data_IF_743294513420
#
_entry.id   IF_743294513420
#
_cell.length_a   1.000
_cell.length_b   1.000
_cell.length_c   1.000
_cell.angle_alpha   90.00
_cell.angle_beta   90.00
_cell.angle_gamma   90.00
#
_symmetry.space_group_name_H-M   'P 1'
#
loop_
_entity.id
_entity.type
_entity.pdbx_description
1 polymer ?
#
# COMPACT_ATOMS: atom_id res chain seq x y z
N UNK A 1 17.37 7.86 -46.15
CA UNK A 1 18.71 8.68 -45.54
C UNK A 1 18.18 9.76 -45.26
N UNK A 2 17.69 9.75 -44.25
CA UNK A 2 17.47 11.18 -43.36
C UNK A 2 17.97 11.17 -41.98
N UNK A 3 18.17 11.96 -41.00
CA UNK A 3 18.76 11.65 -39.64
C UNK A 3 18.08 11.86 -38.46
N UNK A 4 17.77 10.58 -37.47
CA UNK A 4 17.28 11.07 -36.18
C UNK A 4 17.48 12.34 -35.59
N UNK A 5 17.07 12.93 -35.58
CA UNK A 5 17.01 14.60 -34.70
C UNK A 5 17.02 14.27 -33.08
N UNK A 6 18.04 14.14 -32.38
CA UNK A 6 18.50 13.55 -31.53
C UNK A 6 17.97 14.90 -30.46
N UNK A 7 16.87 14.80 -29.79
CA UNK A 7 16.51 15.83 -28.84
C UNK A 7 17.09 15.36 -27.68
N UNK A 8 17.89 16.48 -27.25
CA UNK A 8 18.54 16.12 -25.83
C UNK A 8 17.94 17.14 -25.02
N UNK A 9 17.89 16.36 -23.84
CA UNK A 9 17.16 17.10 -22.89
C UNK A 9 18.23 17.82 -21.76
N UNK A 10 18.39 18.95 -21.86
CA UNK A 10 19.43 19.27 -20.77
C UNK A 10 18.63 19.74 -19.80
N UNK A 11 18.35 19.19 -18.43
CA UNK A 11 18.45 19.52 -17.22
C UNK A 11 18.75 20.98 -16.88
N UNK A 12 18.56 22.42 -16.72
CA UNK A 12 19.05 23.57 -16.37
C UNK A 12 18.89 22.69 -15.07
N UNK A 13 19.91 22.43 -14.11
CA UNK A 13 20.31 22.65 -12.54
C UNK A 13 20.60 23.77 -12.27
N UNK A 14 19.28 24.58 -12.14
CA UNK A 14 20.09 25.61 -11.09
C UNK A 14 20.36 25.14 -9.89
N UNK A 15 21.82 25.06 -9.79
CA UNK A 15 22.59 25.19 -8.60
C UNK A 15 22.04 25.93 -7.38
N UNK A 16 21.03 25.35 -6.30
CA UNK A 16 20.62 26.26 -5.43
C UNK A 16 22.15 26.34 -4.78
N UNK A 17 23.02 26.98 -3.90
CA UNK A 17 23.57 27.06 -3.12
C UNK A 17 23.37 26.31 -2.03
N UNK A 18 23.72 25.66 -1.59
CA UNK A 18 23.24 24.53 -0.34
C UNK A 18 23.31 24.80 0.99
N UNK A 19 23.68 26.17 1.04
CA UNK A 19 23.45 27.24 2.30
C UNK A 19 21.92 27.93 2.09
N UNK A 20 21.22 27.98 1.11
CA UNK A 20 19.84 28.49 0.72
C UNK A 20 19.25 27.28 0.75
N UNK A 21 19.40 25.97 0.52
CA UNK A 21 18.69 24.99 0.69
C UNK A 21 18.47 24.54 2.25
N UNK A 22 19.71 24.07 3.20
CA UNK A 22 19.68 24.42 4.25
C UNK A 22 18.66 25.68 5.53
N UNK A 23 19.34 27.01 4.55
CA UNK A 23 18.26 27.89 5.42
C UNK A 23 17.02 28.01 5.15
N UNK A 24 16.25 27.96 4.18
CA UNK A 24 15.12 27.58 3.62
C UNK A 24 14.67 26.54 4.49
N UNK A 25 15.47 25.03 4.55
CA UNK A 25 14.95 23.80 5.52
C UNK A 25 14.62 24.42 6.94
N UNK A 26 15.51 25.47 7.42
CA UNK A 26 15.42 25.76 9.12
C UNK A 26 14.21 26.43 8.99
N UNK A 27 13.98 27.12 8.55
CA UNK A 27 12.81 28.49 8.09
C UNK A 27 11.42 28.11 8.22
N UNK A 28 11.55 26.93 7.22
CA UNK A 28 10.50 26.18 7.15
C UNK A 28 10.58 25.26 8.60
N UNK A 29 11.15 24.47 9.16
CA UNK A 29 11.29 24.02 10.52
C UNK A 29 10.47 24.64 11.54
N UNK A 30 10.90 25.79 11.84
CA UNK A 30 10.55 26.69 12.83
C UNK A 30 9.17 27.30 12.45
N UNK A 31 8.56 27.24 11.76
CA UNK A 31 7.60 27.72 11.20
C UNK A 31 6.56 26.86 11.56
N UNK A 32 7.14 25.36 11.01
CA UNK A 32 6.02 24.50 11.45
C UNK A 32 5.58 23.90 13.24
N UNK A 33 6.92 24.40 13.91
CA UNK A 33 7.13 23.82 15.19
C UNK A 33 6.14 25.32 15.93
N UNK A 34 5.41 25.94 15.59
CA UNK A 34 4.75 26.86 16.43
C UNK A 34 2.95 26.19 15.83
N UNK A 35 3.34 25.65 14.86
CA UNK A 35 1.50 24.84 14.82
C UNK A 35 1.12 23.68 15.72
N UNK A 36 2.46 23.19 15.85
CA UNK A 36 2.26 21.90 16.64
C UNK A 36 2.54 22.03 18.47
N UNK A 37 2.43 23.06 19.07
CA UNK A 37 2.23 23.36 20.37
C UNK A 37 1.11 22.96 21.53
N UNK A 38 0.74 22.12 21.12
CA UNK A 38 -0.72 21.54 21.90
C UNK A 38 -0.55 19.62 22.50
N UNK A 39 0.64 19.28 22.78
CA UNK A 39 0.59 17.63 23.52
C UNK A 39 1.61 17.32 23.65
N UNK A 40 2.39 17.88 24.57
CA UNK A 40 3.14 17.73 25.12
C UNK A 40 4.39 16.52 25.27
N UNK A 41 3.47 15.18 25.95
CA UNK A 41 4.07 14.12 26.13
C UNK A 41 3.70 12.83 25.72
N UNK A 42 2.25 12.99 24.53
CA UNK A 42 1.80 12.09 23.95
C UNK A 42 2.86 12.77 22.13
N UNK A 43 3.31 13.48 22.04
CA UNK A 43 3.96 13.96 20.84
C UNK A 43 5.46 13.62 21.33
N UNK A 44 6.30 13.45 21.87
CA UNK A 44 7.46 13.28 22.44
C UNK A 44 7.58 11.70 22.35
N UNK A 45 6.60 10.72 22.66
CA UNK A 45 6.78 9.16 22.38
C UNK A 45 6.37 9.12 20.90
N UNK A 46 5.19 9.39 20.47
CA UNK A 46 4.87 9.59 18.75
C UNK A 46 6.43 9.80 17.92
N UNK A 47 7.22 10.63 18.39
CA UNK A 47 7.58 11.01 17.95
C UNK A 47 9.38 9.97 17.82
N UNK A 48 9.25 9.43 19.17
CA UNK A 48 10.51 8.37 19.19
C UNK A 48 10.05 7.22 18.64
N UNK A 49 9.06 6.39 18.34
CA UNK A 49 8.06 5.84 17.72
C UNK A 49 8.58 5.88 16.36
N UNK A 50 8.35 6.85 15.80
CA UNK A 50 8.38 7.48 14.22
C UNK A 50 9.88 7.59 14.09
N UNK A 51 11.21 7.51 14.59
CA UNK A 51 12.47 7.31 14.49
C UNK A 51 12.88 6.06 14.03
N UNK A 52 12.74 5.45 14.97
CA UNK A 52 12.48 4.21 14.93
C UNK A 52 12.01 2.92 13.86
N UNK A 53 10.35 3.56 13.56
CA UNK A 53 9.97 2.99 12.60
C UNK A 53 10.80 3.46 10.90
N UNK A 54 11.38 4.87 11.14
CA UNK A 54 12.37 5.32 9.88
C UNK A 54 13.50 4.68 10.03
N UNK A 55 13.84 4.17 10.98
CA UNK A 55 15.51 3.64 10.92
C UNK A 55 15.21 2.41 10.41
N UNK A 56 14.32 2.01 10.64
CA UNK A 56 13.97 0.29 10.43
C UNK A 56 13.78 0.06 8.96
N UNK A 57 12.78 0.79 8.97
CA UNK A 57 12.95 1.20 7.29
C UNK A 57 14.02 1.62 6.45
N UNK A 58 14.80 2.71 6.48
CA UNK A 58 15.99 2.43 5.91
C UNK A 58 16.80 1.52 6.13
N UNK A 59 17.03 0.80 6.87
CA UNK A 59 18.27 -0.53 7.35
C UNK A 59 17.77 -1.35 6.54
N UNK A 60 16.02 -1.56 6.44
CA UNK A 60 16.06 -2.70 5.72
C UNK A 60 14.67 -2.93 4.33
N UNK A 61 14.85 -1.48 3.94
CA UNK A 61 14.16 -1.35 2.54
C UNK A 61 15.36 -1.75 1.61
N UNK A 62 15.26 -2.64 0.33
CA UNK A 62 15.68 -3.53 -0.43
C UNK A 62 15.32 -3.14 -1.84
N UNK A 63 16.31 -2.84 -2.49
CA UNK A 63 16.55 -2.57 -4.01
C UNK A 63 16.57 -3.58 -5.02
N UNK A 64 15.68 -4.19 -5.80
CA UNK A 64 15.96 -5.33 -6.46
C UNK A 64 15.64 -5.11 -7.89
N UNK A 65 16.33 -5.97 -9.06
CA UNK A 65 15.76 -5.66 -10.32
C UNK A 65 14.58 -5.38 -10.48
N UNK A 66 13.62 -5.71 -10.06
CA UNK A 66 11.76 -5.60 -10.06
C UNK A 66 11.60 -4.50 -9.27
N UNK A 67 11.70 -3.94 -8.40
CA UNK A 67 11.02 -2.79 -7.45
C UNK A 67 11.90 -2.94 -6.11
N UNK A 68 11.60 -1.77 -5.03
CA UNK A 68 11.22 -2.24 -3.71
C UNK A 68 10.81 -3.26 -2.90
N UNK A 69 11.33 -3.64 -1.86
CA UNK A 69 10.83 -4.51 -1.18
C UNK A 69 10.98 -4.02 0.06
N UNK A 70 9.75 -3.99 0.55
CA UNK A 70 9.83 -3.29 2.10
C UNK A 70 9.15 -3.99 3.17
N UNK A 71 9.71 -3.78 4.58
CA UNK A 71 8.98 -4.84 5.94
C UNK A 71 7.56 -4.00 6.34
N UNK A 72 7.37 -4.70 6.96
CA UNK A 72 6.26 -4.13 7.69
C UNK A 72 6.43 -3.15 8.72
N UNK A 73 5.91 -2.12 9.23
CA UNK A 73 6.40 -1.57 10.37
C UNK A 73 5.82 -2.45 11.54
N UNK A 74 6.33 -3.44 12.00
CA UNK A 74 5.71 -4.15 13.03
C UNK A 74 6.00 -3.76 14.31
N UNK A 75 5.07 -3.39 15.26
CA UNK A 75 4.86 -2.92 16.70
C UNK A 75 5.57 -3.52 17.80
N UNK A 76 7.04 -3.45 18.69
CA UNK A 76 7.59 -4.14 19.33
C UNK A 76 6.82 -5.13 19.94
N UNK A 77 5.99 -4.82 20.62
CA UNK A 77 5.16 -5.74 21.19
C UNK A 77 3.67 -5.78 20.28
N UNK A 78 3.93 -7.03 19.56
CA UNK A 78 2.54 -7.84 18.44
C UNK A 78 1.77 -8.57 20.21
N UNK A 79 0.64 -7.58 19.83
CA UNK A 79 -0.60 -8.55 20.74
C UNK A 79 -0.87 -9.63 19.45
N UNK A 80 -0.67 -11.02 19.98
CA UNK A 80 -1.10 -11.98 19.13
C UNK A 80 -2.17 -11.54 17.94
N UNK A 81 -1.74 -11.71 16.90
CA UNK A 81 -2.66 -11.16 15.35
C UNK A 81 -3.04 -12.78 15.31
N UNK A 82 -4.12 -12.80 15.22
CA UNK A 82 -4.73 -14.25 14.33
C UNK A 82 -5.26 -14.34 13.62
N UNK A 83 -5.39 -15.29 12.86
CA UNK A 83 -5.12 -15.60 11.03
C UNK A 83 -6.43 -14.92 10.60
N UNK A 84 -7.65 -14.88 11.42
CA UNK A 84 -8.75 -13.99 10.04
C UNK A 84 -9.36 -14.81 9.45
N UNK A 85 -8.93 -16.26 9.38
CA UNK A 85 -9.49 -16.68 7.86
C UNK A 85 -10.42 -17.26 7.55
N UNK A 86 -11.49 -17.39 8.68
CA UNK A 86 -13.21 -18.13 8.64
C UNK A 86 -13.82 -16.44 8.63
N UNK A 87 -13.44 -15.46 8.87
CA UNK A 87 -13.99 -14.36 9.20
C UNK A 87 -13.81 -13.85 7.45
N UNK A 88 -12.85 -13.90 6.95
CA UNK A 88 -12.46 -13.72 5.55
C UNK A 88 -13.02 -14.57 4.50
N UNK A 89 -13.38 -15.89 4.68
CA UNK A 89 -13.92 -16.85 4.05
C UNK A 89 -15.49 -16.28 4.27
N UNK A 90 -16.30 -16.30 5.51
CA UNK A 90 -17.57 -15.49 5.60
C UNK A 90 -17.58 -14.12 4.70
N UNK A 91 -16.98 -13.30 4.65
CA UNK A 91 -17.11 -11.71 3.86
C UNK A 91 -16.86 -12.59 2.09
N UNK A 92 -15.96 -13.51 1.37
CA UNK A 92 -15.77 -13.97 0.47
C UNK A 92 -17.34 -14.66 -0.21
N UNK A 93 -17.93 -15.66 1.03
CA UNK A 93 -19.19 -15.79 0.29
C UNK A 93 -20.19 -14.92 0.31
N UNK A 94 -20.15 -13.79 1.44
CA UNK A 94 -21.06 -12.55 1.05
C UNK A 94 -20.73 -11.95 -0.22
N UNK A 95 -19.53 -11.86 -0.53
CA UNK A 95 -19.11 -11.39 -1.65
C UNK A 95 -19.46 -11.91 -3.24
N UNK A 96 -19.28 -13.36 -3.15
CA UNK A 96 -19.70 -14.05 -3.98
C UNK A 96 -21.34 -14.12 -4.46
N UNK A 97 -22.42 -14.25 -3.61
CA UNK A 97 -23.49 -14.21 -3.52
C UNK A 97 -24.16 -12.57 -3.62
N UNK A 98 -23.51 -11.64 -3.85
CA UNK A 98 -23.60 -10.38 -3.74
C UNK A 98 -23.21 -10.05 -5.42
N UNK A 99 -21.89 -10.47 -6.07
CA UNK A 99 -21.41 -10.43 -7.51
C UNK A 99 -22.13 -11.79 -8.71
N UNK A 100 -22.74 -12.67 -8.07
CA UNK A 100 -23.30 -13.79 -8.77
C UNK A 100 -24.26 -13.61 -9.85
N UNK A 101 -24.92 -12.11 -9.05
CA UNK A 101 -26.55 -11.88 -9.19
C UNK A 101 -26.02 -10.84 -11.00
N UNK A 102 -25.20 -10.38 -10.68
CA UNK A 102 -24.24 -9.71 -12.43
C UNK A 102 -22.87 -10.45 -12.53
N UNK A 103 -23.34 -11.00 -13.62
CA UNK A 103 -22.42 -11.64 -14.65
C UNK A 103 -21.00 -10.84 -15.04
N UNK A 104 -21.58 -9.21 -15.26
CA UNK A 104 -20.35 -8.68 -16.10
C UNK A 104 -19.84 -8.36 -14.73
N UNK A 105 -20.32 -8.00 -13.43
CA UNK A 105 -19.85 -7.48 -12.37
C UNK A 105 -18.44 -8.64 -11.59
N UNK A 106 -19.02 -9.87 -11.81
CA UNK A 106 -18.31 -10.91 -10.76
C UNK A 106 -17.10 -11.08 -12.15
N UNK A 107 -17.03 -11.28 -13.47
CA UNK A 107 -16.20 -11.76 -13.95
C UNK A 107 -15.12 -9.93 -14.10
N UNK A 108 -15.62 -8.85 -14.44
CA UNK A 108 -14.65 -7.82 -13.98
C UNK A 108 -14.23 -7.89 -12.24
N UNK A 109 -14.67 -8.20 -10.99
CA UNK A 109 -14.14 -8.65 -9.88
C UNK A 109 -12.85 -9.52 -10.12
N UNK A 110 -13.11 -10.79 -10.83
CA UNK A 110 -12.29 -11.74 -11.23
C UNK A 110 -10.99 -11.33 -11.94
N UNK A 111 -11.06 -10.20 -12.90
CA UNK A 111 -10.36 -10.01 -13.63
C UNK A 111 -9.35 -9.02 -12.57
N UNK A 112 -9.50 -8.23 -11.80
CA UNK A 112 -8.43 -7.46 -10.51
C UNK A 112 -7.94 -8.44 -10.31
N UNK A 113 -8.42 -9.63 -9.59
CA UNK A 113 -7.12 -10.41 -9.30
C UNK A 113 -5.93 -11.83 -10.19
N UNK A 114 -7.08 -11.53 -11.28
CA UNK A 114 -5.87 -12.01 -12.69
C UNK A 114 -5.05 -11.13 -12.99
N UNK A 115 -4.99 -9.55 -13.01
CA UNK A 115 -4.66 -8.67 -13.38
C UNK A 115 -3.83 -8.30 -12.71
N UNK A 116 -3.98 -8.57 -11.18
CA UNK A 116 -2.41 -8.57 -10.20
C UNK A 116 -1.96 -10.25 -9.85
N UNK A 117 -2.32 -10.54 -10.30
CA UNK A 117 -1.56 -12.03 -10.72
C UNK A 117 -0.14 -11.97 -11.80
N UNK A 118 -0.81 -11.40 -12.91
CA UNK A 118 0.01 -11.31 -14.03
C UNK A 118 1.24 -10.22 -13.61
N UNK A 119 0.96 -9.18 -13.25
CA UNK A 119 1.84 -7.83 -12.91
C UNK A 119 2.49 -8.31 -11.22
N UNK A 120 2.33 -9.67 -10.73
CA UNK A 120 3.16 -10.16 -9.76
C UNK A 120 2.95 -8.90 -8.49
N UNK A 121 1.43 -8.69 -8.32
CA UNK A 121 1.26 -7.77 -7.31
C UNK A 121 1.25 -8.92 -5.86
N UNK A 122 0.27 -9.80 -6.35
CA UNK A 122 0.04 -10.89 -5.49
C UNK A 122 0.58 -12.36 -6.09
N UNK A 123 0.73 -13.54 -5.26
CA UNK A 123 1.24 -14.80 -5.78
C UNK A 123 0.10 -16.04 -5.05
N UNK A 124 0.27 -17.17 -5.64
CA UNK A 124 -0.52 -18.25 -5.26
C UNK A 124 0.27 -18.57 -3.40
N UNK A 125 -0.67 -18.36 -2.35
CA UNK A 125 -0.06 -19.38 -1.55
C UNK A 125 0.36 -21.11 -1.73
N UNK A 126 1.79 -21.68 -1.40
CA UNK A 126 1.42 -22.37 -1.35
C UNK A 126 1.63 -23.64 -0.36
N UNK A 127 0.31 -24.31 0.04
CA UNK A 127 0.28 -24.91 1.42
C UNK A 127 0.99 -25.98 2.14
N UNK A 128 2.31 -26.51 0.97
CA UNK A 128 3.33 -27.07 1.45
C UNK A 128 4.38 -26.62 1.07
N UNK A 129 4.71 -25.34 1.25
CA UNK A 129 5.92 -24.48 2.14
C UNK A 129 5.35 -24.15 3.28
N UNK A 130 6.17 -24.95 4.14
CA UNK A 130 6.26 -24.79 5.37
C UNK A 130 7.24 -23.84 6.23
N UNK A 131 7.72 -22.69 5.51
CA UNK A 131 7.53 -21.65 5.37
C UNK A 131 7.34 -20.36 5.79
N UNK A 132 5.95 -20.84 6.23
CA UNK A 132 5.20 -19.71 6.87
C UNK A 132 6.15 -18.75 7.55
N UNK A 133 5.46 -17.18 6.58
CA UNK A 133 6.02 -16.04 7.26
C UNK A 133 5.79 -16.29 8.58
N UNK A 134 6.37 -15.10 9.28
CA UNK A 134 6.33 -15.22 10.77
C UNK A 134 4.80 -14.75 11.82
N UNK A 135 4.29 -14.10 10.76
CA UNK A 135 2.59 -14.36 11.38
C UNK A 135 1.65 -14.26 9.72
N UNK A 136 0.60 -15.27 10.12
CA UNK A 136 -0.11 -15.50 9.21
C UNK A 136 -0.99 -14.79 9.57
N UNK A 137 -1.87 -14.10 8.56
CA UNK A 137 -3.08 -13.33 8.70
C UNK A 137 -3.68 -12.89 7.47
N UNK A 138 -5.44 -13.18 7.47
CA UNK A 138 -6.49 -13.22 6.36
C UNK A 138 -6.95 -12.07 6.15
N UNK A 139 -7.05 -11.29 4.96
CA UNK A 139 -7.25 -9.95 5.04
C UNK A 139 -8.48 -9.66 4.36
N UNK A 140 -10.15 -10.09 4.76
CA UNK A 140 -10.84 -9.75 3.75
C UNK A 140 -11.00 -8.85 2.40
N UNK A 141 -11.83 -8.78 1.70
CA UNK A 141 -11.68 -7.89 0.77
C UNK A 141 -13.33 -7.47 -0.08
N UNK A 142 -13.83 -6.28 -0.55
CA UNK A 142 -14.70 -6.11 -0.94
C UNK A 142 -14.94 -5.24 -2.21
N UNK A 143 -16.26 -5.24 -3.35
CA UNK A 143 -16.17 -4.71 -4.25
C UNK A 143 -16.56 -3.00 -3.46
N UNK A 144 -15.98 -1.93 -4.46
CA UNK A 144 -16.21 -0.75 -4.19
C UNK A 144 -17.14 -0.37 -5.58
N UNK A 145 -18.44 0.02 -5.84
CA UNK A 145 -18.66 0.04 -7.36
C UNK A 145 -19.11 1.66 -7.61
N UNK A 146 -18.32 2.39 -8.12
CA UNK A 146 -18.26 3.88 -8.82
C UNK A 146 -18.96 4.19 -10.16
N UNK A 147 -20.40 3.79 -10.19
CA UNK A 147 -21.63 3.54 -11.33
C UNK A 147 -20.87 4.86 -12.23
N UNK A 148 -21.09 6.12 -11.32
CA UNK A 148 -20.92 7.23 -11.98
C UNK A 148 -19.03 7.90 -13.01
N UNK A 149 -18.14 6.84 -12.15
CA UNK A 149 -16.78 7.27 -12.40
C UNK A 149 -16.47 7.07 -14.05
N UNK A 150 -15.66 7.36 -14.94
CA UNK A 150 -15.26 7.25 -16.42
C UNK A 150 -14.32 6.71 -16.59
N UNK A 151 -13.12 6.05 -15.38
CA UNK A 151 -12.27 5.25 -15.44
C UNK A 151 -12.74 3.81 -14.90
N UNK A 152 -12.80 4.00 -13.88
CA UNK A 152 -12.77 2.13 -13.28
C UNK A 152 -14.02 2.60 -12.14
N UNK A 153 -14.99 1.33 -12.75
CA UNK A 153 -16.54 1.22 -12.37
C UNK A 153 -16.39 0.17 -10.72
N UNK A 154 -15.63 -0.72 -10.92
CA UNK A 154 -14.95 -1.42 -10.20
C UNK A 154 -13.74 -1.34 -9.12
N UNK A 155 -13.77 -1.75 -7.67
CA UNK A 155 -12.09 -1.24 -7.44
C UNK A 155 -12.59 -2.64 -6.27
N UNK A 156 -11.77 -3.58 -6.12
CA UNK A 156 -10.97 -4.21 -5.06
C UNK A 156 -10.14 -3.65 -4.01
N UNK A 157 -10.94 -3.49 -2.83
CA UNK A 157 -10.37 -3.25 -1.31
C UNK A 157 -10.42 -4.11 -0.31
N UNK A 158 -9.04 -4.14 0.04
CA UNK A 158 -9.32 -5.35 1.12
C UNK A 158 -8.69 -4.00 2.36
N UNK A 159 -9.78 -5.51 3.51
CA UNK A 159 -9.90 -4.50 4.31
C UNK A 159 -8.95 -5.09 5.65
N UNK A 160 -7.66 -4.14 5.84
CA UNK A 160 -6.88 -4.88 7.28
C UNK A 160 -6.97 -4.37 8.53
N UNK A 161 -8.21 -3.96 8.56
CA UNK A 161 -9.17 -3.37 10.14
C UNK A 161 -9.91 -4.51 10.52
N UNK A 162 -10.05 -5.52 9.47
CA UNK A 162 -11.22 -6.41 9.95
C UNK A 162 -10.34 -7.68 11.03
N UNK A 163 -11.01 -7.74 11.99
CA UNK A 163 -10.97 -8.30 12.79
C UNK A 163 -11.63 -9.31 13.78
N UNK A 164 -11.57 -9.82 14.68
CA UNK A 164 -12.47 -10.88 15.63
C UNK A 164 -12.70 -10.01 16.91
N UNK A 165 -14.02 -9.82 17.34
CA UNK A 165 -14.59 -9.45 18.64
C UNK A 165 -13.02 -9.39 19.67
N UNK A 166 -12.52 -8.06 20.33
CA UNK A 166 -11.71 -8.30 21.37
C UNK A 166 -10.24 -9.12 20.95
N UNK A 167 -10.18 -9.04 19.62
CA UNK A 167 -8.64 -9.05 18.76
C UNK A 167 -8.07 -8.30 18.15
N UNK A 168 -6.81 -7.78 18.51
CA UNK A 168 -6.42 -6.95 17.01
C UNK A 168 -6.10 -6.94 15.25
N UNK A 169 -6.39 -6.22 14.71
CA UNK A 169 -6.43 -6.02 13.79
C UNK A 169 -5.02 -6.28 12.61
N UNK A 170 -4.79 -6.21 11.69
CA UNK A 170 -3.45 -5.78 11.00
C UNK A 170 -3.03 -4.29 11.30
N UNK A 171 -4.02 -3.60 10.74
CA UNK A 171 -3.64 -2.03 10.98
C UNK A 171 -3.15 -1.98 12.57
N UNK A 172 -3.80 -2.54 13.72
CA UNK A 172 -3.45 -2.21 15.09
C UNK A 172 -2.03 -2.78 15.34
N UNK A 173 -1.49 -3.98 14.72
CA UNK A 173 -0.13 -4.54 15.42
C UNK A 173 0.67 -3.74 14.37
N UNK A 174 0.38 -2.96 13.57
CA UNK A 174 1.52 -2.31 12.96
C UNK A 174 1.24 -0.17 13.38
N UNK A 175 2.96 0.10 13.38
CA UNK A 175 3.11 1.31 13.48
C UNK A 175 2.58 2.41 12.27
N UNK A 176 1.81 3.41 12.32
CA UNK A 176 1.45 4.44 11.30
C UNK A 176 2.92 4.80 11.00
N UNK A 177 3.89 5.03 11.50
CA UNK A 177 4.76 5.87 10.78
C UNK A 177 5.13 7.28 10.65
N UNK A 178 6.14 7.85 10.55
CA UNK A 178 6.30 8.98 10.17
C UNK A 178 4.97 9.72 9.29
N UNK A 179 4.51 10.81 9.61
CA UNK A 179 3.98 11.69 8.33
C UNK A 179 5.31 12.54 7.28
N UNK A 180 5.55 11.49 6.42
CA UNK A 180 6.41 12.28 5.50
C UNK A 180 5.59 12.97 4.20
N UNK A 181 4.55 13.81 4.17
CA UNK A 181 3.48 14.27 3.10
C UNK A 181 4.17 15.88 3.69
N UNK A 182 4.29 16.27 2.10
CA UNK A 182 5.17 17.43 2.29
C UNK A 182 4.04 18.63 2.11
N UNK A 183 3.80 19.17 2.84
CA UNK A 183 3.04 20.64 2.92
C UNK A 183 2.42 21.26 1.80
N UNK A 184 0.85 20.96 1.61
CA UNK A 184 -0.02 21.24 0.43
C UNK A 184 0.51 22.51 0.10
N UNK A 185 0.88 23.49 0.39
CA UNK A 185 0.59 24.92 -0.18
C UNK A 185 2.50 25.31 -0.50
N UNK A 186 3.44 24.31 0.54
CA UNK A 186 4.71 24.17 -0.39
C UNK A 186 5.09 24.19 -1.72
N UNK A 187 4.11 22.46 -1.63
CA UNK A 187 3.89 22.35 -3.31
C UNK A 187 3.52 22.96 -4.52
N UNK A 188 1.99 23.79 -4.10
CA UNK A 188 1.52 24.91 -4.68
C UNK A 188 2.12 26.02 -4.88
N UNK A 189 2.87 26.34 -4.26
CA UNK A 189 3.89 27.72 -4.09
C UNK A 189 4.86 27.25 -5.43
N UNK A 190 5.73 25.81 -5.00
CA UNK A 190 6.63 25.35 -5.79
C UNK A 190 6.48 25.63 -7.15
N UNK A 191 4.82 24.69 -7.53
CA UNK A 191 4.19 24.37 -8.87
C UNK A 191 3.67 26.05 -9.35
N UNK A 192 3.67 27.53 -8.84
CA UNK A 192 3.71 28.57 -9.47
C UNK A 192 4.85 28.88 -9.98
N UNK A 193 6.09 28.53 -9.32
CA UNK A 193 7.50 29.57 -9.56
C UNK A 193 8.08 28.96 -10.96
N UNK A 194 7.26 27.52 -11.39
CA UNK A 194 7.15 27.82 -12.86
C UNK A 194 7.06 28.51 -13.78
N UNK A 195 7.39 29.18 -15.10
CA UNK A 195 6.37 28.96 -16.00
C UNK A 195 5.68 28.06 -16.97
N UNK A 196 5.67 26.97 -16.89
CA UNK A 196 5.37 25.80 -17.31
C UNK A 196 5.24 24.30 -16.34
N UNK A 197 4.43 24.06 -16.41
CA UNK A 197 3.71 22.96 -15.25
C UNK A 197 3.18 22.08 -16.25
N UNK A 198 3.50 20.46 -15.23
CA UNK A 198 3.57 19.39 -15.80
C UNK A 198 2.67 18.31 -14.76
N UNK A 199 2.15 17.85 -15.62
CA UNK A 199 1.16 16.99 -14.49
C UNK A 199 0.67 15.48 -15.00
N UNK A 200 1.02 15.16 -14.40
CA UNK A 200 1.05 13.15 -14.68
C UNK A 200 0.57 12.39 -13.66
N UNK A 201 -0.26 11.41 -13.81
CA UNK A 201 -0.75 10.13 -12.62
C UNK A 201 0.28 9.19 -13.15
N UNK A 202 0.59 8.75 -11.55
CA UNK A 202 1.23 7.41 -11.61
C UNK A 202 0.27 6.28 -11.35
N UNK A 203 0.24 5.57 -12.07
CA UNK A 203 -1.15 4.37 -12.25
C UNK A 203 -0.57 3.30 -11.28
N UNK A 204 -1.17 3.42 -10.57
CA UNK A 204 -1.15 2.16 -9.50
C UNK A 204 0.21 2.24 -8.90
N UNK A 205 0.91 3.26 -8.29
CA UNK A 205 2.39 3.57 -7.74
C UNK A 205 2.28 2.57 -6.39
N UNK A 206 1.21 2.40 -5.43
CA UNK A 206 1.92 1.55 -4.42
C UNK A 206 1.74 0.36 -4.73
N UNK A 207 1.64 -0.21 -5.82
CA UNK A 207 1.20 -1.61 -6.19
C UNK A 207 2.98 -1.78 -6.54
N UNK A 208 3.57 -0.68 -6.88
CA UNK A 208 5.03 -1.01 -7.20
C UNK A 208 6.14 -1.02 -5.96
N UNK A 209 5.61 -1.09 -4.73
CA UNK A 209 6.43 -0.82 -3.60
C UNK A 209 5.44 -2.81 -3.21
N UNK A 210 7.14 -3.41 -3.40
CA UNK A 210 6.60 -4.91 -2.69
C UNK A 210 7.16 -5.24 -1.18
N UNK A 211 6.25 -6.63 -0.64
CA UNK A 211 6.76 -7.30 0.43
C UNK A 211 7.83 -8.30 0.99
N UNK A 212 8.97 -7.94 1.41
CA UNK A 212 9.84 -9.02 1.59
C UNK A 212 9.35 -9.88 2.09
N UNK A 213 9.46 -11.58 1.60
CA UNK A 213 8.95 -12.04 1.59
C UNK A 213 8.40 -12.71 3.22
N UNK A 214 8.85 -12.66 4.66
CA UNK A 214 8.91 -12.77 5.74
C UNK A 214 7.61 -12.13 6.18
N UNK A 215 7.30 -11.08 5.44
CA UNK A 215 5.76 -10.32 6.05
C UNK A 215 4.64 -10.91 5.06
N UNK A 216 4.99 -11.38 3.87
CA UNK A 216 3.74 -11.35 3.06
C UNK A 216 2.65 -12.00 3.54
N UNK A 217 3.00 -13.43 4.23
CA UNK A 217 2.06 -14.10 4.84
C UNK A 217 0.95 -13.02 5.84
N UNK A 218 1.47 -11.92 6.27
CA UNK A 218 0.39 -10.76 7.12
C UNK A 218 -1.00 -10.35 5.95
N UNK A 219 -0.72 -10.80 4.47
CA UNK A 219 -1.62 -10.05 3.76
C UNK A 219 -2.24 -11.26 2.76
N UNK A 220 -2.56 -12.39 3.50
CA UNK A 220 -3.47 -13.61 2.81
C UNK A 220 -4.64 -12.94 2.60
N UNK A 221 -5.47 -13.56 1.34
CA UNK A 221 -6.21 -13.43 0.85
C UNK A 221 -7.23 -14.43 0.29
N UNK A 222 -8.48 -14.31 0.06
CA UNK A 222 -9.21 -15.64 -0.49
C UNK A 222 -9.94 -15.60 -1.63
N UNK A 223 -9.25 -16.13 -2.85
CA UNK A 223 -10.28 -15.79 -4.35
C UNK A 223 -10.51 -17.30 -4.80
N UNK A 224 -11.62 -17.27 -6.09
CA UNK A 224 -11.76 -18.37 -6.65
C UNK A 224 -10.79 -18.71 -7.32
N UNK A 225 -10.32 -20.26 -7.60
CA UNK A 225 -10.06 -20.90 -8.80
C UNK A 225 -11.06 -20.84 -10.20
N UNK A 226 -12.57 -20.81 -10.07
CA UNK A 226 -13.36 -20.55 -10.78
C UNK A 226 -14.27 -19.56 -10.26
N UNK A 227 -14.24 -18.55 -10.93
CA UNK A 227 -15.07 -17.88 -10.37
C UNK A 227 -16.78 -17.79 -10.80
N UNK A 228 -16.79 -18.84 -11.76
CA UNK A 228 -17.98 -19.29 -12.14
C UNK A 228 -19.07 -20.38 -10.96
N UNK A 229 -18.03 -21.00 -9.94
CA UNK A 229 -18.62 -21.68 -9.39
C UNK A 229 -18.59 -21.00 -8.00
N UNK A 230 -19.37 -21.64 -7.27
CA UNK A 230 -19.21 -20.87 -5.48
C UNK A 230 -18.34 -21.36 -4.65
N UNK A 231 -17.95 -20.74 -3.42
CA UNK A 231 -16.58 -20.96 -2.75
C UNK A 231 -17.22 -22.38 -1.96
N UNK A 232 -16.38 -22.85 -2.17
CA UNK A 232 -15.70 -24.28 -1.56
C UNK A 232 -14.65 -24.42 -1.24
N UNK A 233 -14.05 -25.84 -0.77
CA UNK A 233 -13.25 -26.04 -0.31
C UNK A 233 -12.02 -26.62 -1.22
N UNK A 234 -12.44 -26.86 -2.38
CA UNK A 234 -11.78 -27.25 -3.73
C UNK A 234 -11.69 -26.33 -4.96
N UNK A 235 -12.68 -25.38 -4.61
CA UNK A 235 -12.35 -24.33 -5.44
C UNK A 235 -11.80 -22.73 -4.77
N UNK A 236 -11.39 -22.46 -3.72
CA UNK A 236 -11.36 -21.70 -2.71
C UNK A 236 -9.58 -21.71 -2.78
N UNK A 237 -8.67 -20.70 -3.69
CA UNK A 237 -7.19 -20.52 -3.71
C UNK A 237 -6.35 -19.41 -2.44
N UNK A 238 -5.69 -19.64 -2.03
CA UNK A 238 -5.30 -18.05 -1.08
C UNK A 238 -4.24 -17.84 -2.07
N UNK A 239 -4.49 -16.63 -1.44
CA UNK A 239 -3.37 -15.61 -2.74
C UNK A 239 -2.68 -14.46 -1.49
N UNK A 240 -1.45 -14.10 -1.54
CA UNK A 240 -0.95 -12.89 -0.75
C UNK A 240 -0.06 -12.04 -1.58
N UNK A 241 -0.08 -11.24 -0.96
CA UNK A 241 1.37 -9.81 -1.76
C UNK A 241 2.57 -10.12 -1.79
N UNK A 242 2.91 -9.67 -2.92
CA UNK A 242 4.51 -9.83 -3.03
C UNK A 242 5.56 -8.95 -3.15
#
# INVERSE_FOLDING_TARGET
>A
MDPLDTYSINTISAEVPQNEQENWDQYWAIETADTEQFGGSENEAGRETDKKVWQQFNETIERRADGYYVRLPWKELVPHLPDNKALAYQRLVNVYAALSKNEPLLREYNNVFQDQLAQQVIEVVNEDDHNGGVQIHYIPHQPVITPHKTTTKLRVVFDASSHYKGCPSLNDVLDRGPVILPLLYGILLRFRMGEIAIISDIEKAFLQVRLQEQDRDATRCLWLRDYQLPPSKSNIVTYRFT
#
